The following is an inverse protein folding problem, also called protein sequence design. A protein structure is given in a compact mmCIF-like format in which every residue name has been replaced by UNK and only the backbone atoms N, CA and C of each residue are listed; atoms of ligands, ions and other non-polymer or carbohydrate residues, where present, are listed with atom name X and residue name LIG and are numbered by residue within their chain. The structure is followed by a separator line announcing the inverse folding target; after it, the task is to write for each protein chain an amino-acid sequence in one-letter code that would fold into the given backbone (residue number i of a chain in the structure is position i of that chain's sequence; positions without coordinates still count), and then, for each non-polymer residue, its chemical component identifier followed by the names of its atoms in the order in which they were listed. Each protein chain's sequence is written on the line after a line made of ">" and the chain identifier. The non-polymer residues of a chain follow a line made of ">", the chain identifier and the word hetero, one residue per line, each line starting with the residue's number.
data_IF_876313780825
#
_entry.id   IF_876313780825
#
_cell.length_a   1.000
_cell.length_b   1.000
_cell.length_c   1.000
_cell.angle_alpha   90.00
_cell.angle_beta   90.00
_cell.angle_gamma   90.00
#
_symmetry.space_group_name_H-M   'P 1'
#
loop_
_entity.id
_entity.type
_entity.pdbx_description
1 polymer ?
#
# COMPACT_ATOMS: atom_id res chain seq x y z
N UNK A 1 -10.11 12.77 -11.09
CA UNK A 1 -10.86 12.78 -9.51
C UNK A 1 -9.97 13.22 -8.63
N UNK A 2 -10.33 14.17 -8.10
CA UNK A 2 -9.48 15.13 -6.96
C UNK A 2 -8.73 14.27 -5.60
N UNK A 3 -7.80 14.26 -4.88
CA UNK A 3 -7.77 14.00 -3.65
C UNK A 3 -8.27 13.11 -2.56
N UNK A 4 -9.28 13.80 -2.09
CA UNK A 4 -10.07 14.39 -1.01
C UNK A 4 -10.73 13.38 -0.73
N UNK A 5 -11.54 12.41 -1.46
CA UNK A 5 -12.32 11.04 -1.46
C UNK A 5 -11.37 10.17 -0.46
N UNK A 6 -10.05 9.88 -0.28
CA UNK A 6 -9.03 9.17 0.58
C UNK A 6 -9.06 9.32 1.84
N UNK A 7 -9.76 10.33 1.84
CA UNK A 7 -9.46 10.66 3.36
C UNK A 7 -10.97 10.42 4.78
N UNK A 8 -12.13 9.61 4.20
CA UNK A 8 -12.96 9.68 5.00
C UNK A 8 -13.97 8.10 5.16
N UNK A 9 -13.27 7.26 4.81
CA UNK A 9 -13.40 6.15 5.41
C UNK A 9 -12.40 4.97 6.43
N UNK A 10 -11.01 5.13 5.78
CA UNK A 10 -10.37 4.02 6.71
C UNK A 10 -8.90 4.56 6.99
N UNK A 11 -8.69 5.68 7.39
CA UNK A 11 -7.30 6.20 7.83
C UNK A 11 -7.25 6.51 9.53
N UNK A 12 -8.66 6.25 10.18
CA UNK A 12 -8.60 5.95 11.62
C UNK A 12 -8.45 4.58 11.81
N UNK A 13 -8.57 3.64 10.85
CA UNK A 13 -8.27 1.99 10.77
C UNK A 13 -6.98 1.62 10.83
N UNK A 14 -6.25 2.07 9.47
CA UNK A 14 -4.91 1.21 9.11
C UNK A 14 -3.64 2.01 10.07
N UNK A 15 -3.94 3.03 10.74
CA UNK A 15 -3.01 3.68 11.58
C UNK A 15 -2.59 5.27 10.44
N UNK A 16 -1.82 5.69 11.61
CA UNK A 16 -1.77 7.41 11.16
C UNK A 16 -1.23 7.58 9.86
N UNK A 17 -0.15 6.48 9.37
CA UNK A 17 0.92 6.31 8.18
C UNK A 17 0.30 6.64 6.80
N UNK A 18 0.47 7.37 6.18
CA UNK A 18 0.07 8.03 4.78
C UNK A 18 1.17 7.84 3.76
N UNK A 19 1.15 6.96 2.99
CA UNK A 19 2.39 6.97 1.87
C UNK A 19 1.49 7.36 0.61
N UNK A 20 2.47 8.59 -0.24
CA UNK A 20 1.66 9.26 -1.41
C UNK A 20 2.61 8.29 -2.64
N UNK A 21 1.82 7.99 -3.13
CA UNK A 21 1.77 6.75 -4.24
C UNK A 21 1.66 7.52 -5.62
N UNK A 22 3.07 7.61 -6.34
CA UNK A 22 3.05 8.19 -7.52
C UNK A 22 3.36 7.02 -8.74
N UNK A 23 2.39 7.37 -9.55
CA UNK A 23 2.61 6.16 -10.43
C UNK A 23 1.51 7.18 -11.84
N UNK A 24 2.47 5.99 -13.26
CA UNK A 24 1.50 6.30 -14.64
C UNK A 24 0.22 5.16 -14.93
N UNK A 25 -0.33 6.32 -15.55
CA UNK A 25 -2.04 5.54 -15.76
C UNK A 25 -2.13 4.98 -16.81
N UNK A 26 -1.74 3.53 -16.74
CA UNK A 26 -2.06 2.68 -17.70
C UNK A 26 -2.51 2.73 -19.11
N UNK A 27 -3.76 3.79 -19.49
CA UNK A 27 -4.41 3.63 -20.35
C UNK A 27 -3.74 5.13 -20.99
N UNK A 28 -4.10 6.31 -20.11
CA UNK A 28 -3.25 7.72 -20.32
C UNK A 28 -1.90 7.95 -20.72
N UNK A 29 -1.15 7.14 -20.42
CA UNK A 29 0.46 7.13 -19.75
C UNK A 29 1.25 8.41 -18.73
N UNK A 30 -0.34 9.61 -18.57
CA UNK A 30 -0.15 10.54 -17.52
C UNK A 30 0.74 9.93 -16.38
N UNK A 31 1.57 11.03 -15.88
CA UNK A 31 1.15 11.12 -14.24
C UNK A 31 0.09 11.44 -13.18
N UNK A 32 0.09 10.19 -12.27
CA UNK A 32 -1.01 10.24 -11.02
C UNK A 32 -0.10 9.93 -9.80
N UNK A 33 -1.46 10.59 -8.84
CA UNK A 33 -1.17 10.36 -7.61
C UNK A 33 -2.13 10.09 -6.74
N UNK A 34 -1.85 8.79 -5.98
CA UNK A 34 -2.65 8.76 -4.81
C UNK A 34 -2.11 8.31 -3.30
N UNK A 35 -3.56 9.01 -2.76
CA UNK A 35 -2.84 9.05 -1.34
C UNK A 35 -3.07 7.48 -1.07
N UNK A 36 -2.18 6.76 0.00
CA UNK A 36 -2.63 5.30 0.62
C UNK A 36 -2.50 5.01 2.18
N UNK A 37 -2.82 4.28 2.60
CA UNK A 37 -2.75 3.94 4.49
C UNK A 37 -1.75 2.69 4.30
N UNK A 38 -0.93 3.37 4.90
CA UNK A 38 0.62 1.51 5.19
C UNK A 38 -0.75 1.07 6.41
N UNK A 39 -1.00 -0.25 5.80
CA UNK A 39 -1.52 -1.29 6.72
C UNK A 39 -0.27 -1.82 7.60
N UNK A 40 1.10 -2.04 6.77
CA UNK A 40 2.18 -2.65 7.63
C UNK A 40 3.73 -1.71 7.19
N UNK A 41 4.75 -1.62 8.07
CA UNK A 41 5.46 -1.17 7.85
C UNK A 41 6.77 -1.77 8.35
N UNK A 42 7.62 -2.49 7.31
CA UNK A 42 8.83 -3.59 7.54
C UNK A 42 9.61 -2.82 7.82
N UNK A 43 10.33 -1.94 8.79
CA UNK A 43 11.58 -1.76 9.20
C UNK A 43 12.99 -2.24 8.86
N UNK A 44 13.00 -3.62 8.98
CA UNK A 44 13.79 -4.22 8.69
C UNK A 44 14.75 -4.31 7.30
N UNK A 45 13.62 -4.39 6.11
CA UNK A 45 13.37 -4.40 4.97
C UNK A 45 13.17 -3.02 4.03
N UNK A 46 12.86 -1.93 5.13
CA UNK A 46 12.56 -0.58 4.58
C UNK A 46 11.48 -1.05 3.43
N UNK A 47 9.94 -1.93 3.90
CA UNK A 47 9.43 -2.19 3.13
C UNK A 47 7.60 -1.64 3.70
N UNK A 48 7.00 -1.45 2.76
CA UNK A 48 5.49 -0.63 2.68
C UNK A 48 4.28 -1.29 2.59
N UNK A 49 3.47 -2.23 3.05
CA UNK A 49 2.45 -2.78 2.73
C UNK A 49 0.87 -2.08 2.62
N UNK A 50 0.14 -1.63 1.70
CA UNK A 50 -0.94 -1.34 1.58
C UNK A 50 -2.02 -1.89 0.89
N UNK A 51 -3.53 -1.90 1.54
CA UNK A 51 -4.47 -2.50 1.29
C UNK A 51 -5.46 -1.77 0.27
N UNK A 52 -5.66 -2.72 -0.66
CA UNK A 52 -6.58 -1.89 -1.88
C UNK A 52 -7.72 -1.71 -1.65
N UNK A 53 -8.09 -1.13 -0.66
CA UNK A 53 -10.05 -0.85 0.20
C UNK A 53 -11.42 -1.14 -1.06
N UNK A 54 -10.49 -0.64 -2.58
CA UNK A 54 -11.82 -0.78 -3.60
C UNK A 54 -11.81 -1.87 -4.10
N UNK A 55 -10.41 -3.06 -3.67
CA UNK A 55 -10.52 -4.09 -4.41
C UNK A 55 -9.59 -4.55 -5.88
N UNK A 56 -9.57 -5.25 -6.50
CA UNK A 56 -8.87 -5.10 -7.56
C UNK A 56 -8.73 -4.24 -8.55
N UNK A 57 -9.80 -3.35 -8.49
CA UNK A 57 -10.63 -2.78 -9.56
C UNK A 57 -10.33 -1.41 -9.54
N UNK A 58 -9.65 -1.15 -8.72
CA UNK A 58 -9.11 0.32 -8.23
C UNK A 58 -7.61 0.77 -9.21
N UNK A 59 -8.08 2.04 -10.05
CA UNK A 59 -7.53 2.42 -10.97
C UNK A 59 -6.32 2.47 -10.66
N UNK A 60 -5.75 3.16 -9.52
CA UNK A 60 -4.42 3.21 -9.17
C UNK A 60 -3.59 1.55 -8.86
N UNK A 61 -4.65 0.21 -8.50
CA UNK A 61 -3.90 -0.36 -8.71
C UNK A 61 -4.16 -1.17 -9.43
N UNK A 62 -4.64 -1.21 -10.56
CA UNK A 62 -4.47 -1.53 -12.01
C UNK A 62 -3.28 -1.11 -13.03
N UNK A 63 -3.14 0.11 -12.36
CA UNK A 63 -1.83 0.90 -13.00
C UNK A 63 -0.50 0.41 -12.67
N UNK A 64 -0.74 -0.42 -11.30
CA UNK A 64 0.88 -0.38 -10.68
C UNK A 64 0.91 -2.00 -11.00
N UNK A 65 -0.22 -2.78 -11.51
CA UNK A 65 -0.07 -3.90 -12.51
C UNK A 65 0.67 -3.96 -13.76
N UNK A 66 0.66 -2.63 -14.09
CA UNK A 66 0.70 -2.86 -15.70
C UNK A 66 2.06 -2.37 -15.38
N UNK A 67 2.54 -1.45 -14.65
CA UNK A 67 3.88 -0.79 -14.13
C UNK A 67 4.37 -0.71 -12.82
N UNK A 68 4.99 -1.94 -12.33
CA UNK A 68 5.14 -2.08 -10.47
C UNK A 68 6.44 -0.85 -10.49
N UNK A 69 7.16 -0.13 -11.58
CA UNK A 69 8.26 0.78 -11.30
C UNK A 69 7.59 2.09 -10.77
N UNK A 70 7.25 2.81 -9.38
CA UNK A 70 6.76 3.90 -9.43
C UNK A 70 7.31 4.52 -8.28
N UNK A 71 7.44 5.74 -7.22
CA UNK A 71 7.57 6.16 -6.61
C UNK A 71 7.11 6.28 -5.21
N UNK A 72 6.95 5.95 -4.31
CA UNK A 72 6.31 6.41 -2.78
C UNK A 72 7.25 7.85 -2.25
N UNK A 73 6.39 8.63 -1.45
CA UNK A 73 6.71 9.25 -0.94
C UNK A 73 5.95 9.00 1.02
N UNK A 74 6.59 8.93 2.00
CA UNK A 74 6.71 8.87 2.90
C UNK A 74 7.41 9.81 3.93
N UNK A 75 5.78 10.78 4.98
CA UNK A 75 6.62 11.86 5.38
C UNK A 75 7.45 13.11 4.33
N UNK A 76 8.57 13.21 4.49
CA UNK A 76 9.55 14.18 3.57
C UNK A 76 10.30 13.38 2.43
N UNK A 77 10.25 12.04 2.62
CA UNK A 77 10.98 10.51 2.12
C UNK A 77 10.42 10.73 0.61
N UNK A 78 11.17 10.60 -0.13
CA UNK A 78 10.63 10.09 -2.00
C UNK A 78 11.56 9.01 -2.13
N UNK A 79 10.46 8.23 -2.35
CA UNK A 79 11.81 6.40 -2.85
C UNK A 79 11.34 6.08 -4.30
N UNK A 80 12.04 5.55 -4.46
CA UNK A 80 11.69 4.60 -6.09
C UNK A 80 11.29 3.46 -5.81
N UNK A 81 10.69 2.49 -6.01
CA UNK A 81 10.06 1.16 -5.54
C UNK A 81 9.52 0.37 -6.16
N UNK A 82 9.67 -0.68 -6.28
CA UNK A 82 8.90 -2.01 -6.69
C UNK A 82 7.68 -2.07 -6.01
N UNK A 83 6.41 -2.30 -6.93
CA UNK A 83 5.25 -2.62 -6.46
C UNK A 83 4.68 -4.13 -6.74
N UNK A 84 4.67 -4.67 -5.37
CA UNK A 84 4.95 -6.27 -5.25
C UNK A 84 3.04 -6.70 -5.45
N UNK A 85 2.36 -7.10 -5.54
CA UNK A 85 1.30 -7.63 -5.23
C UNK A 85 1.25 -8.93 -4.54
N UNK A 86 0.66 -9.04 -3.29
CA UNK A 86 1.01 -9.73 -2.34
C UNK A 86 -0.27 -11.15 -2.71
N UNK A 87 0.23 -12.20 -2.31
CA UNK A 87 -0.66 -13.60 -2.70
C UNK A 87 -1.83 -13.15 -1.46
N UNK A 88 -2.94 -14.25 -1.58
CA UNK A 88 -3.70 -13.88 -0.32
C UNK A 88 -3.22 -14.39 0.87
N UNK A 89 -2.60 -15.59 0.70
CA UNK A 89 -2.19 -15.55 2.21
C UNK A 89 -1.30 -14.88 2.67
N UNK A 90 -0.48 -14.34 2.18
CA UNK A 90 0.59 -13.47 2.56
C UNK A 90 -0.80 -12.17 2.93
N UNK A 91 -1.79 -11.89 2.01
CA UNK A 91 -2.97 -10.69 2.55
C UNK A 91 -3.48 -11.18 3.75
N UNK A 92 -3.81 -12.51 3.73
CA UNK A 92 -4.30 -13.15 5.44
C UNK A 92 -3.42 -12.51 6.91
N UNK A 93 -2.08 -13.25 6.32
CA UNK A 93 -1.35 -12.75 7.17
C UNK A 93 -1.24 -11.01 7.88
N UNK A 94 -1.22 -10.37 7.10
CA UNK A 94 -0.55 -8.71 6.95
C UNK A 94 -2.03 -9.07 7.82
N UNK A 95 -2.92 -8.63 7.61
CA UNK A 95 -4.41 -8.49 7.91
C UNK A 95 -4.63 -8.67 9.20
N UNK A 96 -3.97 -10.00 9.36
CA UNK A 96 -3.87 -10.86 11.28
C UNK A 96 -3.24 -9.63 12.17
N UNK A 97 -1.84 -9.38 11.52
CA UNK A 97 -0.94 -8.90 12.73
C UNK A 97 -1.50 -7.16 12.42
N UNK A 98 -1.96 -6.66 11.60
CA UNK A 98 -2.80 -5.24 11.71
C UNK A 98 -3.56 -5.24 12.58
N UNK A 99 -4.76 -6.67 12.80
CA UNK A 99 -5.96 -6.52 13.24
C UNK A 99 -5.63 -6.64 14.45
N UNK A 100 -3.90 -7.60 15.15
CA UNK A 100 -3.89 -8.11 16.63
C UNK A 100 -3.00 -6.46 17.17
N UNK A 101 -2.60 -5.49 16.19
CA UNK A 101 -2.45 -4.20 16.96
C UNK A 101 -3.17 -3.29 16.74
N UNK A 102 -4.60 -3.67 16.19
CA UNK A 102 -6.15 -2.46 16.20
C UNK A 102 -7.24 -3.07 16.32
N UNK A 103 -7.27 -4.10 17.19
CA UNK A 103 -8.47 -5.46 17.32
C UNK A 103 -9.64 -4.80 17.61
N UNK A 104 -9.67 -4.08 18.64
CA UNK A 104 -10.82 -3.36 19.15
C UNK A 104 -11.65 -2.35 17.98
N UNK A 105 -10.30 -1.32 17.50
CA UNK A 105 -10.90 -0.56 16.35
C UNK A 105 -11.36 -1.45 14.99
N UNK A 106 -10.84 -2.86 14.46
CA UNK A 106 -11.27 -3.56 13.86
C UNK A 106 -12.47 -4.21 13.80
N UNK A 107 -12.56 -5.19 14.85
CA UNK A 107 -13.97 -5.67 15.35
C UNK A 107 -15.38 -4.48 14.84
N UNK A 108 -15.02 -3.66 15.53
CA UNK A 108 -15.74 -2.45 15.59
C UNK A 108 -16.53 -1.77 13.73
N UNK A 109 -15.20 -1.45 13.24
CA UNK A 109 -15.16 -0.61 11.99
C UNK A 109 -14.86 -1.39 10.45
N UNK A 110 -14.70 -2.51 10.77
CA UNK A 110 -14.77 -3.61 9.16
C UNK A 110 -16.14 -4.03 9.15
N UNK A 111 -16.82 -4.08 9.92
CA UNK A 111 -18.49 -4.78 9.05
C UNK A 111 -18.97 -2.60 8.57
N UNK A 112 -18.53 -1.30 9.05
CA UNK A 112 -19.13 -0.32 8.62
C UNK A 112 -18.48 -0.20 7.39
N UNK A 113 -17.53 -0.28 7.44
CA UNK A 113 -16.62 0.37 6.35
C UNK A 113 -16.26 -0.54 5.11
N UNK A 114 -16.03 -1.73 5.24
CA UNK A 114 -15.85 -3.03 4.33
C UNK A 114 -17.50 -3.98 4.39
N UNK A 115 -18.13 -3.47 4.59
CA UNK A 115 -19.13 -4.99 4.84
C UNK A 115 -18.56 -5.93 5.44
N UNK A 116 -17.69 -6.31 5.99
CA UNK A 116 -17.09 -7.76 6.17
C UNK A 116 -17.34 -7.60 8.05
N UNK A 117 -18.23 -8.63 8.66
CA UNK A 117 -18.39 -8.97 9.58
C UNK A 117 -17.31 -9.60 10.08
N UNK A 118 -16.48 -9.45 11.18
CA UNK A 118 -15.72 -10.76 11.75
C UNK A 118 -15.78 -10.64 13.14
N UNK A 119 -15.81 -11.81 13.64
CA UNK A 119 -15.97 -12.18 14.95
C UNK A 119 -14.67 -11.46 16.34
N UNK A 120 -13.45 -10.94 15.55
CA UNK A 120 -12.76 -10.82 16.20
C UNK A 120 -11.46 -12.14 16.12
N UNK A 121 -11.77 -12.97 15.60
CA UNK A 121 -10.58 -14.18 16.00
C UNK A 121 -9.94 -13.89 14.85
N UNK A 122 -8.46 -14.59 14.87
CA UNK A 122 -7.67 -14.45 13.86
C UNK A 122 -8.03 -15.20 12.62
N UNK A 123 -8.64 -16.13 12.40
CA UNK A 123 -9.93 -16.91 11.50
C UNK A 123 -10.26 -15.45 11.19
N UNK A 124 -10.79 -15.33 11.00
CA UNK A 124 -11.98 -14.39 10.47
C UNK A 124 -11.06 -12.70 9.62
N UNK A 125 -9.84 -12.88 10.59
CA UNK A 125 -9.10 -12.17 10.14
C UNK A 125 -8.56 -12.32 9.28
N UNK A 126 -7.63 -13.19 8.96
CA UNK A 126 -7.10 -13.95 8.23
C UNK A 126 -7.99 -13.75 6.76
N UNK A 127 -8.98 -14.69 6.72
CA UNK A 127 -10.20 -14.75 5.36
C UNK A 127 -10.56 -13.61 4.59
N UNK A 128 -10.88 -12.36 5.98
CA UNK A 128 -10.92 -10.79 5.28
C UNK A 128 -9.66 -10.87 4.82
N UNK A 129 -8.38 -10.57 4.89
CA UNK A 129 -7.15 -10.47 4.21
C UNK A 129 -6.94 -10.89 3.05
N UNK A 130 -7.41 -12.20 2.77
CA UNK A 130 -7.44 -13.10 2.07
C UNK A 130 -8.56 -12.56 0.44
N UNK A 131 -9.45 -11.95 0.84
CA UNK A 131 -10.23 -11.38 0.17
C UNK A 131 -9.84 -9.97 -0.76
N UNK A 132 -9.09 -9.55 0.23
CA UNK A 132 -8.12 -8.02 -0.27
C UNK A 132 -7.01 -7.96 -1.14
N UNK A 133 -6.88 -6.92 -2.11
CA UNK A 133 -6.16 -6.79 -2.86
C UNK A 133 -4.92 -6.33 -2.14
N UNK A 134 -3.27 -6.48 -1.61
CA UNK A 134 -2.31 -6.12 -0.82
C UNK A 134 -1.04 -6.13 -1.94
N UNK A 135 -0.56 -4.63 -1.64
CA UNK A 135 0.87 -4.48 -2.26
C UNK A 135 1.74 -4.34 -1.51
N UNK A 136 2.85 -4.67 -1.20
CA UNK A 136 4.08 -4.45 -0.97
C UNK A 136 5.25 -3.58 -1.70
N UNK A 137 5.13 -2.17 -1.06
CA UNK A 137 6.24 -1.57 -2.22
C UNK A 137 7.70 -1.37 -1.38
N UNK A 138 8.66 -1.99 -2.04
CA UNK A 138 9.87 -1.97 -2.08
C UNK A 138 10.81 -0.63 -2.39
N UNK A 139 11.49 -0.13 -1.46
CA UNK A 139 12.44 1.10 -1.44
C UNK A 139 13.43 0.55 -2.69
N UNK A 140 13.86 0.75 -3.98
CA UNK A 140 15.00 0.55 -4.48
C UNK A 140 16.64 1.57 -3.76
N UNK A 141 17.44 1.03 -3.66
CA UNK A 141 18.33 2.27 -3.67
C UNK A 141 18.54 2.76 -4.45
N UNK A 142 18.08 4.34 -4.55
CA UNK A 142 18.34 4.95 -5.55
C UNK A 142 20.09 5.22 -6.11
N UNK A 143 20.48 4.34 -7.04
CA UNK A 143 21.52 4.42 -7.45
C UNK A 143 22.54 6.17 -7.74
N UNK A 144 23.35 6.09 -6.77
CA UNK A 144 23.77 7.76 -6.31
C UNK A 144 24.91 7.61 -7.96
N UNK A 145 24.09 7.89 -8.94
CA UNK A 145 24.89 8.43 -10.56
C UNK A 145 26.38 8.92 -9.82
N UNK A 146 27.35 7.38 -10.06
CA UNK A 146 28.82 7.69 -10.18
C UNK A 146 29.38 8.70 -11.34
N UNK A 147 28.89 10.08 -11.94
CA UNK A 147 29.72 10.64 -12.60
C UNK A 147 31.22 10.75 -12.56
N UNK A 148 31.75 9.07 -12.76
CA UNK A 148 32.95 9.33 -13.10
C UNK A 148 33.92 10.11 -14.31
N UNK A 149 34.35 11.39 -14.24
CA UNK A 149 34.33 12.23 -15.61
C UNK A 149 35.28 11.65 -16.24
N UNK A 150 34.90 11.74 -17.59
CA UNK A 150 35.54 12.21 -19.27
C UNK A 150 37.32 12.73 -17.97
N UNK A 151 38.48 11.89 -18.69
CA UNK A 151 39.31 12.17 -19.53
C UNK A 151 40.58 13.15 -18.83
N UNK A 152 41.69 12.30 -18.74
CA UNK A 152 43.08 13.00 -19.04
C UNK A 152 44.05 13.12 -18.66
N UNK A 153 44.62 11.50 -18.63
CA UNK A 153 46.36 11.68 -19.16
C UNK A 153 46.97 10.18 -19.46
#
# INVERSE_FOLDING_TARGET
>A
MPIYLYRLKLGWVFGQRLLLLNHTGRISGKPRRTVLEVAEHDSDHDSYVVASGWGAKAAWYQNILAAPEVSIQVGTRVLPAMALPLSKDEGGEVFVRYAAKHRRAAQYMLPRVLGISVDGSEADFREAGQKMPFVRFVPRPTSCGTTAGHDLS
#
